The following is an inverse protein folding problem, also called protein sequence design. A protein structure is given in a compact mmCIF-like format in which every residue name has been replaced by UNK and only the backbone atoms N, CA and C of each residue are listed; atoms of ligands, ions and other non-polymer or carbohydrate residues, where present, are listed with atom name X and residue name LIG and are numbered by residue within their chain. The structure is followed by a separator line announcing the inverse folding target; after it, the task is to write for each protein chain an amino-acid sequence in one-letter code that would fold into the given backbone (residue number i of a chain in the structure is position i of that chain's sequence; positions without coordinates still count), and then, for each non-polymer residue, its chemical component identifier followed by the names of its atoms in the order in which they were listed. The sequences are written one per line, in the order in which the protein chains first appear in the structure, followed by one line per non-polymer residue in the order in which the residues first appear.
data_IF_539283598221
#
_entry.id   IF_539283598221
#
_cell.length_a   1.000
_cell.length_b   1.000
_cell.length_c   1.000
_cell.angle_alpha   90.00
_cell.angle_beta   90.00
_cell.angle_gamma   90.00
#
_symmetry.space_group_name_H-M   'P 1'
#
loop_
_entity.id
_entity.type
_entity.pdbx_description
1 polymer ?
#
# COMPACT_ATOMS: atom_id res chain seq x y z
N UNK A 1 31.05 78.07 65.18
CA UNK A 1 32.49 78.56 66.24
C UNK A 1 32.68 77.06 66.78
N UNK A 2 33.91 76.35 66.42
CA UNK A 2 34.51 75.27 66.83
C UNK A 2 35.53 75.72 67.36
N UNK A 3 36.01 75.02 68.49
CA UNK A 3 35.82 73.20 69.44
C UNK A 3 36.01 72.79 70.74
N UNK A 4 36.53 71.30 70.81
CA UNK A 4 36.76 70.54 72.34
C UNK A 4 35.71 70.52 73.25
N UNK A 5 35.78 68.83 74.00
CA UNK A 5 37.14 68.34 74.18
C UNK A 5 36.76 66.52 73.98
N UNK A 6 37.97 65.96 73.94
CA UNK A 6 37.61 64.27 74.28
C UNK A 6 36.86 64.20 75.44
N UNK A 7 36.83 62.66 75.80
CA UNK A 7 37.20 61.41 76.46
C UNK A 7 36.88 60.08 75.75
N UNK A 8 37.84 59.01 76.02
CA UNK A 8 38.28 58.09 75.52
C UNK A 8 37.37 56.78 76.23
N UNK A 9 36.79 55.69 75.67
CA UNK A 9 37.12 54.14 76.31
C UNK A 9 37.48 52.99 75.45
N UNK A 10 38.33 52.27 75.05
CA UNK A 10 38.71 51.60 74.38
C UNK A 10 38.78 50.09 75.37
N UNK A 11 38.03 49.16 74.84
CA UNK A 11 38.45 47.49 74.69
C UNK A 11 38.11 46.38 73.64
N UNK A 12 38.73 46.27 72.83
CA UNK A 12 39.16 44.83 72.57
C UNK A 12 38.11 43.62 71.64
N UNK A 13 39.01 43.60 70.94
CA UNK A 13 38.62 42.30 70.13
C UNK A 13 37.66 40.93 70.58
N UNK A 14 37.22 40.48 70.07
CA UNK A 14 36.90 39.12 69.72
C UNK A 14 36.57 38.45 68.11
N UNK A 15 37.01 38.45 67.25
CA UNK A 15 36.36 37.63 66.38
C UNK A 15 35.41 36.18 66.26
N UNK A 16 34.44 36.41 65.64
CA UNK A 16 33.73 34.74 65.37
C UNK A 16 33.91 35.11 63.94
N UNK A 17 34.23 33.97 63.39
CA UNK A 17 34.33 33.39 61.48
C UNK A 17 32.96 32.76 61.77
N UNK A 18 31.57 33.23 61.20
CA UNK A 18 30.66 32.52 60.66
C UNK A 18 30.83 32.05 59.55
N UNK A 19 31.62 30.65 59.27
CA UNK A 19 31.43 29.94 58.35
C UNK A 19 29.80 29.76 57.29
N UNK A 20 29.30 31.04 56.82
CA UNK A 20 28.28 30.42 56.10
C UNK A 20 28.34 28.94 55.06
N UNK A 21 28.46 27.80 55.62
CA UNK A 21 27.90 26.79 54.70
C UNK A 21 26.52 27.36 53.66
N UNK A 22 26.80 27.94 52.36
CA UNK A 22 26.22 27.62 51.44
C UNK A 22 25.50 26.27 50.84
N UNK A 23 24.54 25.57 52.22
CA UNK A 23 24.11 24.43 51.46
C UNK A 23 23.40 24.59 49.87
N UNK A 24 24.27 24.52 49.14
CA UNK A 24 24.06 24.45 47.37
C UNK A 24 23.45 23.14 47.31
N UNK A 25 22.57 22.77 47.80
CA UNK A 25 21.61 21.56 46.95
C UNK A 25 21.36 21.64 46.06
N UNK A 26 21.78 21.87 44.93
CA UNK A 26 21.46 22.01 43.64
C UNK A 26 20.70 20.00 43.27
N UNK A 27 19.50 20.47 43.63
CA UNK A 27 18.73 19.02 42.88
C UNK A 27 18.98 18.90 41.44
N UNK A 28 20.19 18.45 41.29
CA UNK A 28 20.06 17.78 39.53
C UNK A 28 18.70 16.86 39.88
N UNK A 29 18.05 17.69 39.31
CA UNK A 29 16.78 16.75 38.33
C UNK A 29 17.63 16.02 37.25
N UNK A 30 17.49 14.39 38.05
CA UNK A 30 17.97 13.66 36.91
C UNK A 30 17.44 14.04 35.12
N UNK A 31 17.92 13.98 34.16
CA UNK A 31 16.76 14.38 32.83
C UNK A 31 15.83 13.12 32.76
N UNK A 32 14.66 13.87 32.62
CA UNK A 32 14.16 12.75 32.19
C UNK A 32 13.10 12.32 31.35
N UNK A 33 14.58 10.71 31.72
CA UNK A 33 14.61 9.84 30.50
C UNK A 33 12.95 9.26 29.96
N UNK A 34 11.98 9.37 28.62
CA UNK A 34 10.89 9.19 28.12
C UNK A 34 11.31 8.10 27.47
N UNK A 35 11.09 7.14 27.58
CA UNK A 35 10.63 5.84 26.82
C UNK A 35 9.19 5.34 25.94
N UNK A 36 8.91 5.77 25.11
CA UNK A 36 8.15 5.42 24.17
C UNK A 36 7.83 3.76 23.20
N UNK A 37 6.66 2.95 23.03
CA UNK A 37 7.07 2.20 22.27
C UNK A 37 5.79 1.98 21.33
N UNK A 38 5.94 1.81 20.07
CA UNK A 38 4.74 1.84 19.11
C UNK A 38 4.93 0.16 18.34
N UNK A 39 3.74 -0.65 18.38
CA UNK A 39 3.29 -1.59 17.46
C UNK A 39 2.39 -1.81 16.53
N UNK A 40 2.34 -2.72 15.82
CA UNK A 40 0.80 -2.72 14.95
C UNK A 40 1.28 -4.48 14.37
N UNK A 41 0.60 -5.38 14.51
CA UNK A 41 0.69 -7.00 13.48
C UNK A 41 -0.36 -7.14 12.95
N UNK A 42 -0.35 -7.18 11.55
CA UNK A 42 -1.30 -7.23 9.98
C UNK A 42 -0.68 -8.47 9.05
N UNK A 43 -0.05 -9.51 10.28
CA UNK A 43 0.62 -10.20 9.07
C UNK A 43 0.25 -11.55 8.06
N UNK A 44 -1.26 -11.40 8.58
CA UNK A 44 -1.76 -12.19 7.20
C UNK A 44 -2.20 -11.16 6.43
N UNK A 45 -2.15 -11.73 4.86
CA UNK A 45 -2.58 -10.94 4.15
C UNK A 45 -4.14 -10.59 3.91
N UNK A 46 -4.43 -9.40 3.14
CA UNK A 46 -5.62 -9.36 2.44
C UNK A 46 -6.16 -10.50 1.33
N UNK A 47 -7.36 -11.03 1.84
CA UNK A 47 -8.05 -11.68 0.96
C UNK A 47 -9.18 -11.57 0.60
N UNK A 48 -9.73 -11.31 -0.33
CA UNK A 48 -10.99 -10.58 -1.04
C UNK A 48 -11.62 -12.25 -1.77
N UNK A 49 -12.48 -12.28 -1.19
CA UNK A 49 -13.64 -13.07 -1.86
C UNK A 49 -14.87 -12.66 -2.38
N UNK A 50 -14.63 -11.52 -3.01
CA UNK A 50 -15.66 -10.96 -4.15
C UNK A 50 -15.22 -9.79 -4.52
N UNK A 51 -15.93 -9.53 -6.00
CA UNK A 51 -15.66 -8.46 -6.90
C UNK A 51 -17.03 -7.85 -7.25
N UNK A 52 -17.44 -6.25 -7.08
CA UNK A 52 -18.30 -6.11 -8.16
C UNK A 52 -17.91 -4.29 -8.55
N UNK A 53 -18.98 -4.69 -9.98
CA UNK A 53 -18.93 -3.56 -10.51
C UNK A 53 -19.30 -2.10 -9.90
N UNK A 54 -18.94 -0.93 -10.43
CA UNK A 54 -19.59 0.04 -9.53
C UNK A 54 -20.04 1.26 -10.64
N UNK A 55 -20.75 2.13 -10.37
CA UNK A 55 -21.42 2.97 -11.21
C UNK A 55 -20.78 4.04 -11.93
N UNK A 56 -19.64 4.59 -11.40
CA UNK A 56 -19.19 4.98 -11.59
C UNK A 56 -17.15 4.32 -12.83
N UNK A 57 -18.16 3.10 -12.94
CA UNK A 57 -16.71 1.68 -13.44
C UNK A 57 -16.81 2.21 -15.04
N UNK A 58 -15.95 2.18 -15.95
CA UNK A 58 -15.75 1.98 -16.98
C UNK A 58 -15.97 0.79 -17.92
N UNK A 59 -16.78 0.21 -18.48
CA UNK A 59 -17.29 -1.19 -19.23
C UNK A 59 -17.34 -1.58 -20.52
N UNK A 60 -16.27 -2.28 -21.31
CA UNK A 60 -15.96 -2.10 -22.53
C UNK A 60 -16.12 -3.55 -23.05
N UNK A 61 -16.15 -3.62 -24.23
CA UNK A 61 -16.02 -5.11 -24.83
C UNK A 61 -14.38 -5.42 -25.68
N UNK A 62 -13.87 -5.94 -25.51
CA UNK A 62 -12.09 -5.88 -25.94
C UNK A 62 -12.35 -6.84 -27.44
N UNK A 63 -12.37 -5.96 -28.31
CA UNK A 63 -12.62 -6.86 -29.80
C UNK A 63 -11.78 -7.36 -30.60
N UNK A 64 -11.63 -8.18 -31.81
CA UNK A 64 -10.66 -8.56 -32.31
C UNK A 64 -9.59 -7.46 -32.59
N UNK A 65 -8.64 -8.14 -32.61
CA UNK A 65 -7.34 -7.07 -33.35
C UNK A 65 -5.68 -7.69 -32.60
N UNK A 66 -4.82 -7.34 -33.09
CA UNK A 66 -3.94 -7.68 -33.21
C UNK A 66 -3.42 -7.42 -31.84
N UNK A 67 -2.89 -8.64 -31.09
CA UNK A 67 -2.54 -8.69 -29.37
C UNK A 67 -1.41 -7.48 -29.27
N UNK A 68 -1.62 -7.15 -28.30
CA UNK A 68 -0.84 -5.92 -27.81
C UNK A 68 0.84 -6.06 -27.63
N UNK A 69 0.86 -7.06 -26.86
CA UNK A 69 2.26 -8.30 -26.61
C UNK A 69 2.54 -9.00 -27.84
N UNK A 70 2.04 -9.07 -28.65
CA UNK A 70 2.32 -9.56 -29.71
C UNK A 70 1.68 -9.23 -31.22
N UNK A 71 1.75 -8.43 -31.54
CA UNK A 71 1.06 -7.89 -33.08
C UNK A 71 1.05 -8.91 -34.19
N UNK A 72 1.78 -9.94 -34.11
CA UNK A 72 2.10 -11.17 -35.49
C UNK A 72 0.77 -12.01 -34.98
N UNK A 73 0.19 -11.90 -33.67
CA UNK A 73 -0.95 -12.76 -33.33
C UNK A 73 -2.38 -12.19 -33.67
N UNK A 74 -3.04 -12.19 -34.97
CA UNK A 74 -3.90 -10.96 -34.92
C UNK A 74 -5.28 -12.38 -35.42
N UNK A 75 -6.33 -12.35 -35.53
CA UNK A 75 -7.20 -11.65 -34.15
C UNK A 75 -6.62 -12.80 -32.79
N UNK A 76 -6.95 -11.58 -31.72
CA UNK A 76 -7.23 -12.48 -30.50
C UNK A 76 -7.97 -11.34 -29.57
N UNK A 77 -8.10 -11.87 -28.19
CA UNK A 77 -8.93 -11.35 -27.26
C UNK A 77 -8.12 -9.98 -26.61
N UNK A 78 -7.05 -10.01 -26.57
CA UNK A 78 -5.68 -9.31 -26.05
C UNK A 78 -5.31 -8.12 -26.72
N UNK A 79 -6.12 -7.34 -27.55
CA UNK A 79 -6.24 -6.02 -28.52
C UNK A 79 -6.50 -4.62 -27.59
N UNK A 80 -5.89 -3.45 -28.47
CA UNK A 80 -6.46 -2.26 -27.97
C UNK A 80 -7.86 -1.93 -28.61
N UNK A 81 -8.31 -2.66 -29.77
CA UNK A 81 -9.24 -2.62 -30.07
C UNK A 81 -10.63 -3.21 -29.38
N UNK A 82 -11.21 -1.62 -28.72
CA UNK A 82 -12.66 -1.87 -27.69
C UNK A 82 -13.58 -0.60 -28.68
N UNK A 83 -14.82 -1.47 -27.68
CA UNK A 83 -15.91 -1.01 -27.81
C UNK A 83 -16.55 -0.54 -26.56
N UNK A 84 -16.90 0.77 -26.23
CA UNK A 84 -17.43 1.22 -24.80
C UNK A 84 -18.67 0.40 -25.34
N UNK A 85 -19.10 -0.12 -24.09
CA UNK A 85 -20.62 -0.45 -23.79
C UNK A 85 -21.25 -0.34 -22.17
N UNK A 86 -22.03 -0.89 -21.89
CA UNK A 86 -22.90 -1.49 -20.92
C UNK A 86 -22.87 -2.64 -20.23
N UNK A 87 -22.87 -2.82 -18.77
CA UNK A 87 -23.17 -3.98 -18.02
C UNK A 87 -22.92 -3.93 -16.31
N UNK A 88 -22.77 -4.92 -15.68
CA UNK A 88 -22.94 -5.31 -14.19
C UNK A 88 -22.42 -5.94 -13.97
N UNK A 89 -21.88 -6.17 -13.39
CA UNK A 89 -21.34 -7.44 -12.24
C UNK A 89 -21.55 -7.47 -10.96
N UNK A 90 -21.75 -9.16 -10.30
CA UNK A 90 -20.97 -9.36 -8.96
C UNK A 90 -20.87 -10.29 -9.01
N UNK A 91 -19.65 -10.89 -8.49
CA UNK A 91 -19.14 -11.93 -7.95
C UNK A 91 -18.46 -12.60 -6.72
N UNK A 92 -19.29 -13.36 -6.22
CA UNK A 92 -18.18 -14.09 -4.74
C UNK A 92 -17.58 -15.73 -5.43
N UNK A 93 -16.93 -15.33 -4.18
CA UNK A 93 -16.09 -16.83 -4.50
C UNK A 93 -15.80 -17.55 -3.13
N UNK A 94 -15.33 -18.86 -2.95
CA UNK A 94 -14.65 -19.44 -1.98
C UNK A 94 -13.42 -20.30 -2.39
N UNK A 95 -12.14 -19.72 -1.75
CA UNK A 95 -11.02 -20.76 -1.96
C UNK A 95 -10.76 -21.04 -0.62
N UNK A 96 -11.30 -22.54 -0.57
CA UNK A 96 -11.69 -23.43 0.42
C UNK A 96 -9.88 -24.40 0.79
N UNK A 97 -9.43 -24.82 -0.65
CA UNK A 97 -8.36 -25.64 -0.71
C UNK A 97 -6.84 -24.71 -1.15
N UNK A 98 -6.14 -24.73 -0.51
CA UNK A 98 -4.85 -23.99 -0.73
C UNK A 98 -4.16 -24.66 -1.80
N UNK A 99 -4.27 -25.77 -2.40
CA UNK A 99 -3.99 -26.94 -3.72
C UNK A 99 -5.55 -27.26 -4.19
N UNK A 100 -5.35 -26.75 -5.55
CA UNK A 100 -6.73 -27.05 -6.39
C UNK A 100 -6.62 -28.74 -6.65
N UNK A 101 -7.64 -29.45 -6.93
CA UNK A 101 -7.68 -31.24 -6.80
C UNK A 101 -9.03 -31.31 -7.48
N UNK A 102 -9.34 -32.64 -7.84
CA UNK A 102 -10.71 -33.35 -7.98
C UNK A 102 -11.64 -33.14 -6.65
N UNK A 103 -11.21 -32.72 -6.05
CA UNK A 103 -12.07 -33.00 -4.33
C UNK A 103 -12.11 -31.93 -3.75
N UNK A 104 -11.49 -30.44 -4.30
CA UNK A 104 -11.73 -29.24 -4.23
C UNK A 104 -12.77 -28.69 -3.72
N UNK A 105 -13.36 -28.33 -2.73
CA UNK A 105 -14.34 -27.10 -2.39
C UNK A 105 -14.29 -25.72 -3.06
N UNK A 106 -13.65 -25.29 -3.99
CA UNK A 106 -13.32 -24.00 -4.01
C UNK A 106 -15.09 -24.01 -4.94
N UNK A 107 -15.05 -22.76 -5.16
CA UNK A 107 -16.43 -22.58 -5.51
C UNK A 107 -16.90 -21.25 -5.88
N UNK A 108 -17.58 -20.57 -7.10
CA UNK A 108 -18.42 -19.54 -7.65
C UNK A 108 -19.65 -19.30 -6.67
N UNK A 109 -19.79 -18.23 -5.69
CA UNK A 109 -21.17 -18.41 -4.73
C UNK A 109 -22.20 -17.71 -5.45
N UNK A 110 -22.07 -16.20 -5.19
CA UNK A 110 -22.90 -15.45 -5.96
C UNK A 110 -22.40 -14.44 -7.00
N UNK A 111 -23.43 -15.29 -8.31
CA UNK A 111 -22.91 -14.77 -9.52
C UNK A 111 -24.38 -14.22 -9.77
N UNK A 112 -23.24 -12.88 -10.60
CA UNK A 112 -24.75 -12.29 -11.44
C UNK A 112 -23.81 -11.26 -12.56
N UNK A 113 -23.65 -11.70 -13.49
CA UNK A 113 -23.14 -10.73 -15.00
C UNK A 113 -24.28 -10.70 -15.63
N UNK A 114 -24.10 -9.31 -15.85
CA UNK A 114 -24.67 -8.83 -17.37
C UNK A 114 -23.90 -7.49 -18.08
N UNK A 115 -24.29 -7.77 -19.53
CA UNK A 115 -23.51 -7.00 -20.52
C UNK A 115 -24.38 -6.14 -21.54
N UNK A 116 -23.69 -5.66 -22.76
CA UNK A 116 -24.57 -5.33 -23.49
C UNK A 116 -23.00 -5.81 -24.97
N UNK A 117 -23.04 -6.79 -25.34
CA UNK A 117 -21.87 -7.29 -26.88
C UNK A 117 -22.25 -5.93 -27.77
N UNK A 118 -21.35 -5.94 -28.59
CA UNK A 118 -21.10 -5.26 -29.51
C UNK A 118 -22.57 -5.60 -30.72
N UNK A 119 -23.25 -7.00 -30.60
CA UNK A 119 -23.71 -7.32 -31.54
C UNK A 119 -25.68 -6.20 -30.61
N UNK A 120 -25.27 -5.25 -29.77
CA UNK A 120 -26.10 -4.61 -29.23
C UNK A 120 -27.16 -5.38 -28.39
N UNK A 121 -27.09 -6.70 -28.22
CA UNK A 121 -28.17 -8.49 -27.16
C UNK A 121 -27.50 -7.83 -25.60
N UNK A 122 -28.57 -8.05 -24.96
CA UNK A 122 -27.92 -7.86 -23.80
C UNK A 122 -27.48 -9.77 -22.68
N UNK A 123 -26.52 -10.11 -22.73
CA UNK A 123 -26.11 -11.41 -22.11
C UNK A 123 -26.30 -11.18 -20.84
N UNK A 124 -26.41 -12.39 -20.34
CA UNK A 124 -26.18 -12.77 -18.55
C UNK A 124 -25.66 -13.91 -18.15
N UNK A 125 -25.17 -14.21 -17.18
CA UNK A 125 -24.47 -15.47 -16.59
C UNK A 125 -25.03 -15.14 -15.41
N UNK A 126 -25.35 -16.07 -15.01
CA UNK A 126 -25.81 -16.26 -13.35
C UNK A 126 -25.62 -17.44 -12.51
N UNK A 127 -24.77 -18.24 -12.90
CA UNK A 127 -23.70 -19.52 -12.39
C UNK A 127 -22.59 -19.58 -13.11
N UNK A 128 -21.65 -20.41 -12.18
CA UNK A 128 -20.14 -20.78 -13.33
C UNK A 128 -19.65 -21.93 -11.77
N UNK A 129 -19.78 -23.23 -12.19
CA UNK A 129 -18.92 -23.99 -11.44
C UNK A 129 -17.38 -24.65 -12.21
N UNK A 130 -17.19 -24.63 -10.82
CA UNK A 130 -15.22 -24.16 -10.78
C UNK A 130 -14.72 -25.97 -11.59
N UNK A 131 -13.89 -25.50 -12.56
CA UNK A 131 -12.90 -26.57 -12.98
C UNK A 131 -12.20 -26.71 -12.43
N UNK A 132 -11.74 -27.93 -11.83
CA UNK A 132 -11.06 -28.31 -10.76
C UNK A 132 -10.05 -28.83 -11.49
N UNK A 133 -7.96 -28.75 -11.34
CA UNK A 133 -7.61 -29.72 -11.86
C UNK A 133 -7.32 -31.05 -11.74
N UNK A 134 -6.85 -32.42 -12.84
CA UNK A 134 -6.64 -32.83 -12.14
C UNK A 134 -5.73 -33.61 -11.84
N UNK A 135 -5.44 -34.52 -11.31
CA UNK A 135 -4.58 -34.99 -10.41
C UNK A 135 -3.44 -35.10 -11.09
N UNK A 136 -2.22 -34.45 -11.11
CA UNK A 136 -1.03 -34.57 -11.38
C UNK A 136 -0.74 -33.67 -12.77
N UNK A 137 -1.88 -32.91 -13.01
CA UNK A 137 -1.93 -32.38 -14.01
C UNK A 137 -1.64 -30.72 -13.99
N UNK A 138 -0.43 -29.78 -14.98
CA UNK A 138 -0.11 -28.60 -14.44
C UNK A 138 0.89 -28.23 -13.67
N UNK A 139 1.34 -26.89 -13.52
CA UNK A 139 2.62 -27.30 -12.66
C UNK A 139 2.84 -25.91 -11.30
N UNK A 140 1.38 -25.36 -11.38
CA UNK A 140 0.72 -24.38 -10.66
C UNK A 140 -0.36 -24.87 -9.77
N UNK A 141 -0.31 -24.16 -8.25
CA UNK A 141 -1.37 -24.80 -7.05
C UNK A 141 -2.92 -24.53 -7.60
N UNK A 142 -3.67 -23.91 -8.72
CA UNK A 142 -4.59 -23.34 -8.67
C UNK A 142 -5.19 -23.46 -9.97
N UNK A 143 -4.53 -24.26 -10.77
CA UNK A 143 -4.76 -24.92 -12.15
C UNK A 143 -6.30 -24.90 -12.81
N UNK A 144 -7.05 -24.48 -12.61
CA UNK A 144 -8.82 -25.14 -12.29
C UNK A 144 -9.48 -24.63 -11.67
N UNK A 145 -8.92 -23.76 -10.32
CA UNK A 145 -9.97 -23.40 -8.47
C UNK A 145 -9.91 -22.19 -8.80
N UNK A 146 -10.01 -21.30 -7.64
CA UNK A 146 -10.29 -20.22 -7.12
C UNK A 146 -8.86 -19.44 -6.18
N UNK A 147 -8.18 -18.64 -7.23
CA UNK A 147 -6.94 -17.93 -6.67
C UNK A 147 -7.22 -16.96 -6.48
N UNK A 148 -6.32 -16.73 -5.61
CA UNK A 148 -6.28 -15.22 -4.56
C UNK A 148 -5.17 -14.62 -4.71
N UNK A 149 -4.81 -13.20 -4.59
CA UNK A 149 -3.73 -13.04 -4.58
C UNK A 149 -2.63 -13.42 -5.38
N UNK A 150 -2.66 -13.57 -6.46
CA UNK A 150 -1.70 -14.62 -7.81
C UNK A 150 -1.31 -13.99 -8.87
N UNK A 151 -0.01 -13.74 -8.64
CA UNK A 151 0.69 -13.02 -10.20
C UNK A 151 0.91 -13.49 -11.03
N UNK A 152 -0.21 -13.43 -11.92
CA UNK A 152 0.09 -13.97 -13.47
C UNK A 152 -0.02 -13.54 -14.88
N UNK A 153 0.19 -14.48 -15.94
CA UNK A 153 0.73 -14.01 -17.18
C UNK A 153 1.91 -13.59 -17.37
N UNK A 154 2.38 -12.76 -18.41
CA UNK A 154 3.31 -12.12 -18.79
C UNK A 154 4.25 -13.65 -19.03
N UNK A 155 5.77 -13.24 -18.70
CA UNK A 155 6.38 -14.17 -18.43
C UNK A 155 6.56 -15.43 -16.95
N UNK A 156 5.11 -15.57 -16.19
CA UNK A 156 5.09 -15.87 -15.00
C UNK A 156 5.21 -17.68 -15.50
N UNK A 157 4.08 -18.06 -16.55
CA UNK A 157 4.26 -19.59 -16.61
C UNK A 157 2.72 -20.12 -16.27
N UNK A 158 1.77 -18.85 -15.95
CA UNK A 158 0.73 -18.63 -15.65
C UNK A 158 0.15 -18.03 -16.80
N UNK A 159 -0.73 -18.52 -17.19
CA UNK A 159 -1.98 -18.37 -18.04
C UNK A 159 -1.43 -17.25 -19.41
N UNK A 160 -2.06 -16.56 -20.03
CA UNK A 160 -1.06 -16.53 -21.39
C UNK A 160 -0.29 -15.19 -21.24
N UNK A 161 0.81 -15.29 -22.20
CA UNK A 161 2.03 -14.42 -22.20
C UNK A 161 1.57 -12.94 -23.56
N UNK A 162 0.34 -12.84 -24.25
CA UNK A 162 -0.41 -12.36 -24.66
C UNK A 162 -1.15 -10.86 -23.81
N UNK A 163 -0.85 -11.02 -22.33
CA UNK A 163 -1.36 -9.81 -21.41
C UNK A 163 0.00 -9.44 -20.37
N UNK A 164 -0.16 -8.39 -19.86
CA UNK A 164 1.17 -7.73 -19.22
C UNK A 164 0.87 -8.78 -17.94
N UNK A 165 2.36 -8.89 -16.99
CA UNK A 165 2.57 -9.38 -15.88
C UNK A 165 1.78 -8.73 -14.97
N UNK A 166 0.39 -9.35 -14.14
CA UNK A 166 -0.21 -8.37 -13.21
C UNK A 166 -0.58 -8.99 -12.25
N UNK A 167 -0.79 -8.65 -11.03
CA UNK A 167 -1.42 -9.29 -9.84
C UNK A 167 -3.26 -9.50 -10.02
N UNK A 168 -3.63 -10.69 -9.48
CA UNK A 168 -4.92 -10.84 -9.50
C UNK A 168 -5.19 -11.17 -8.07
N UNK A 169 -6.08 -10.36 -7.73
CA UNK A 169 -6.40 -10.22 -6.54
C UNK A 169 -7.36 -11.38 -5.80
N UNK A 170 -8.47 -11.90 -7.22
CA UNK A 170 -9.47 -12.87 -7.67
C UNK A 170 -9.15 -13.71 -8.87
N UNK A 171 -8.91 -14.64 -8.93
CA UNK A 171 -8.75 -15.34 -10.69
C UNK A 171 -9.86 -16.52 -10.53
N UNK A 172 -10.19 -17.29 -11.47
CA UNK A 172 -11.25 -18.34 -11.56
C UNK A 172 -11.58 -18.95 -13.01
N UNK A 173 -11.14 -20.52 -13.23
CA UNK A 173 -12.03 -20.54 -14.02
C UNK A 173 -13.47 -21.84 -14.23
N UNK A 174 -13.98 -21.71 -15.02
CA UNK A 174 -15.13 -22.60 -14.67
C UNK A 174 -16.17 -22.66 -16.03
N UNK A 175 -16.98 -23.74 -15.66
CA UNK A 175 -18.28 -23.68 -16.86
C UNK A 175 -19.54 -22.80 -16.70
N UNK A 176 -20.03 -22.03 -17.55
CA UNK A 176 -21.29 -21.18 -17.48
C UNK A 176 -21.77 -21.68 -18.27
N UNK A 177 -23.45 -20.98 -18.69
CA UNK A 177 -24.09 -20.59 -19.50
C UNK A 177 -24.47 -19.49 -20.05
N UNK A 178 -23.74 -18.95 -21.07
CA UNK A 178 -24.42 -17.98 -21.84
C UNK A 178 -25.88 -17.79 -21.81
N UNK A 179 -27.09 -16.60 -21.26
CA UNK A 179 -27.85 -16.56 -21.68
C UNK A 179 -28.23 -15.42 -21.96
N UNK A 180 -29.40 -15.34 -23.17
CA UNK A 180 -30.36 -13.89 -23.37
C UNK A 180 -30.81 -13.24 -21.84
N UNK A 181 -30.19 -11.78 -21.87
CA UNK A 181 -30.70 -11.14 -20.63
C UNK A 181 -32.41 -10.89 -20.44
N UNK A 182 -32.54 -10.99 -21.37
CA UNK A 182 -34.53 -10.26 -21.75
C UNK A 182 -34.93 -11.51 -21.64
N UNK A 183 -34.55 -13.00 -22.27
CA UNK A 183 -35.58 -13.72 -22.10
C UNK A 183 -34.99 -14.53 -21.08
N UNK A 184 -34.35 -14.66 -20.39
CA UNK A 184 -33.35 -15.96 -19.48
C UNK A 184 -32.81 -16.95 -20.61
N UNK A 185 -33.48 -17.33 -22.15
CA UNK A 185 -32.92 -18.55 -22.58
C UNK A 185 -31.62 -18.38 -22.67
N UNK A 186 -31.09 -20.43 -22.47
CA UNK A 186 -29.84 -20.15 -22.69
C UNK A 186 -29.04 -20.12 -24.16
N UNK A 187 -28.28 -19.56 -24.22
CA UNK A 187 -28.05 -19.13 -26.04
C UNK A 187 -26.72 -20.33 -26.20
N UNK A 188 -25.33 -20.68 -25.47
CA UNK A 188 -24.85 -21.66 -24.93
C UNK A 188 -24.63 -22.14 -23.51
N UNK A 189 -24.72 -23.43 -23.51
CA UNK A 189 -24.32 -23.89 -22.48
C UNK A 189 -22.72 -24.88 -21.89
N UNK A 190 -22.58 -24.96 -20.81
CA UNK A 190 -21.38 -25.41 -20.38
C UNK A 190 -19.77 -24.50 -21.21
N UNK A 191 -19.64 -22.83 -21.53
CA UNK A 191 -19.30 -22.17 -22.23
C UNK A 191 -17.66 -22.13 -20.88
N UNK A 192 -16.77 -22.24 -21.24
CA UNK A 192 -15.30 -22.12 -20.43
C UNK A 192 -15.37 -20.99 -20.15
N UNK A 193 -15.05 -20.22 -18.63
CA UNK A 193 -15.41 -18.98 -18.80
C UNK A 193 -14.43 -18.54 -17.68
N UNK A 194 -13.08 -17.51 -17.99
CA UNK A 194 -12.45 -17.46 -16.99
C UNK A 194 -12.88 -15.73 -16.68
N UNK A 195 -12.85 -15.68 -15.30
CA UNK A 195 -12.97 -14.11 -14.79
C UNK A 195 -11.32 -13.65 -13.69
N UNK A 196 -11.05 -12.75 -13.81
CA UNK A 196 -10.28 -11.94 -13.25
C UNK A 196 -10.61 -10.64 -12.49
N UNK A 197 -10.38 -10.43 -11.41
CA UNK A 197 -10.10 -8.81 -10.91
C UNK A 197 -8.50 -8.69 -10.14
N UNK A 198 -8.27 -7.96 -11.25
CA UNK A 198 -6.77 -7.24 -10.81
C UNK A 198 -6.49 -6.07 -10.94
N UNK A 199 -5.16 -5.56 -10.53
CA UNK A 199 -4.75 -4.80 -11.04
C UNK A 199 -4.78 -4.14 -12.24
N UNK A 200 -5.07 -2.80 -12.48
CA UNK A 200 -5.14 -2.16 -13.85
C UNK A 200 -3.72 -2.10 -14.60
N UNK A 201 -4.23 -2.67 -15.70
CA UNK A 201 -3.32 -2.64 -16.75
C UNK A 201 -3.16 -1.94 -18.05
N UNK A 202 -4.49 -1.18 -18.50
CA UNK A 202 -4.27 0.42 -19.08
C UNK A 202 -4.42 1.31 -18.48
N UNK A 203 -3.97 2.35 -19.60
CA UNK A 203 -3.55 3.53 -19.37
C UNK A 203 -4.87 4.14 -19.35
N UNK A 204 -4.42 5.51 -18.69
CA UNK A 204 -6.10 6.58 -19.22
C UNK A 204 -6.70 6.87 -20.36
N UNK A 205 -5.94 6.18 -21.55
CA UNK A 205 -6.13 6.10 -22.68
C UNK A 205 -6.62 4.63 -23.26
N UNK A 206 -7.00 3.64 -22.23
CA UNK A 206 -7.06 2.47 -22.34
C UNK A 206 -6.77 1.86 -23.43
N UNK A 207 -5.18 2.59 -23.27
CA UNK A 207 -4.20 1.35 -23.95
C UNK A 207 -3.80 0.28 -23.09
N UNK A 208 -3.36 -0.86 -23.58
CA UNK A 208 -2.88 -2.35 -22.70
C UNK A 208 -1.00 -1.75 -22.63
N UNK A 209 -0.76 -1.72 -21.11
CA UNK A 209 0.50 -1.43 -21.27
C UNK A 209 1.55 -2.93 -21.41
N UNK A 210 2.58 -2.61 -22.08
CA UNK A 210 2.83 -3.64 -23.21
C UNK A 210 4.12 -4.11 -22.28
N UNK A 211 4.07 -5.12 -20.97
CA UNK A 211 5.37 -5.56 -20.32
C UNK A 211 4.64 -6.92 -19.68
N UNK A 212 5.85 -7.81 -20.05
CA UNK A 212 5.42 -9.36 -19.74
C UNK A 212 6.36 -9.88 -18.91
N UNK A 213 8.00 -8.71 -18.62
CA UNK A 213 8.73 -9.45 -17.50
C UNK A 213 8.29 -8.69 -16.29
N UNK A 214 7.78 -7.05 -15.95
CA UNK A 214 7.93 -6.26 -14.84
C UNK A 214 6.51 -6.04 -14.52
N UNK A 215 6.27 -5.97 -13.40
CA UNK A 215 4.76 -5.51 -13.23
C UNK A 215 4.98 -4.51 -13.22
N UNK A 216 3.72 -4.12 -14.13
CA UNK A 216 4.10 -2.29 -14.28
C UNK A 216 2.56 -2.17 -14.35
N UNK A 217 1.90 -3.05 -13.84
CA UNK A 217 -0.07 -2.49 -13.29
C UNK A 217 0.25 -1.27 -12.42
N UNK A 218 -0.92 -0.81 -12.56
CA UNK A 218 -1.26 0.18 -11.24
C UNK A 218 -2.03 -0.67 -10.29
N UNK A 219 -0.97 -0.91 -9.20
CA UNK A 219 -1.19 -1.38 -8.13
C UNK A 219 -2.20 -0.48 -7.57
N UNK A 220 -2.24 0.63 -7.22
CA UNK A 220 -3.67 1.25 -6.90
C UNK A 220 -4.64 0.70 -6.56
N UNK A 221 -5.85 -0.19 -5.90
CA UNK A 221 -6.50 -1.04 -5.01
C UNK A 221 -7.52 -0.41 -5.48
N UNK A 222 -8.04 1.19 -5.61
CA UNK A 222 -8.94 1.87 -5.97
C UNK A 222 -9.04 1.88 -7.59
N UNK A 223 -8.15 1.23 -8.63
CA UNK A 223 -7.87 1.24 -9.94
C UNK A 223 -8.40 -0.21 -10.37
N UNK A 224 -8.44 -1.23 -9.20
CA UNK A 224 -8.61 -2.11 -9.63
C UNK A 224 -9.80 -2.91 -10.51
N UNK A 225 -9.73 -3.92 -11.82
CA UNK A 225 -10.38 -4.28 -13.08
C UNK A 225 -10.78 -5.42 -13.28
N UNK A 226 -12.20 -6.50 -13.63
CA UNK A 226 -12.29 -7.43 -13.96
C UNK A 226 -11.86 -7.53 -15.34
N UNK A 227 -12.03 -8.99 -15.65
CA UNK A 227 -11.95 -9.36 -17.00
C UNK A 227 -12.48 -10.65 -16.83
N UNK A 228 -13.64 -10.79 -17.94
CA UNK A 228 -14.63 -11.94 -18.06
C UNK A 228 -14.73 -12.09 -19.38
N UNK A 229 -13.81 -13.55 -19.33
CA UNK A 229 -13.73 -13.60 -20.59
C UNK A 229 -13.91 -15.16 -21.24
N UNK A 230 -15.09 -15.54 -22.21
CA UNK A 230 -15.25 -16.79 -22.96
C UNK A 230 -14.42 -17.26 -23.87
N UNK A 231 -13.64 -17.38 -23.87
CA UNK A 231 -13.02 -18.15 -25.04
C UNK A 231 -13.80 -19.07 -26.15
N UNK A 232 -13.17 -18.93 -27.23
CA UNK A 232 -13.81 -20.11 -28.43
C UNK A 232 -13.91 -21.46 -27.84
N UNK A 233 -15.00 -22.55 -28.15
CA UNK A 233 -15.25 -23.63 -28.49
C UNK A 233 -15.69 -23.95 -29.86
N UNK A 234 -15.26 -25.07 -29.53
CA UNK A 234 -15.70 -25.41 -31.10
C UNK A 234 -15.56 -25.08 -32.44
N UNK A 235 -14.36 -24.39 -32.62
CA UNK A 235 -13.46 -23.66 -33.69
C UNK A 235 -14.00 -24.83 -35.33
N UNK A 236 -14.11 -25.37 -35.03
CA UNK A 236 -14.05 -26.65 -36.76
C UNK A 236 -15.53 -26.38 -37.19
N UNK A 237 -15.36 -25.56 -37.81
CA UNK A 237 -16.58 -25.03 -39.01
C UNK A 237 -17.39 -24.02 -38.47
N UNK A 238 -17.55 -23.83 -36.91
CA UNK A 238 -18.34 -22.95 -36.27
C UNK A 238 -17.81 -21.29 -36.30
N UNK A 239 -18.81 -20.22 -37.30
CA UNK A 239 -18.04 -18.99 -37.39
C UNK A 239 -18.61 -17.91 -36.05
N UNK A 240 -19.32 -18.84 -35.47
CA UNK A 240 -20.14 -18.19 -34.30
C UNK A 240 -19.81 -18.95 -32.48
N UNK A 241 -18.30 -19.32 -32.38
CA UNK A 241 -18.49 -20.25 -31.43
C UNK A 241 -18.21 -19.71 -29.93
N UNK A 242 -18.63 -18.39 -29.61
CA UNK A 242 -19.02 -17.66 -28.78
C UNK A 242 -20.86 -16.84 -29.63
N UNK A 243 -21.67 -17.62 -29.31
CA UNK A 243 -22.73 -16.61 -30.01
C UNK A 243 -22.90 -15.09 -29.63
N UNK A 244 -23.44 -14.48 -30.76
CA UNK A 244 -23.11 -13.07 -31.22
C UNK A 244 -22.30 -12.26 -31.03
N UNK A 245 -20.94 -12.98 -31.40
CA UNK A 245 -19.46 -12.31 -31.10
C UNK A 245 -19.23 -12.06 -32.73
N UNK A 246 -19.52 -13.23 -33.73
CA UNK A 246 -18.77 -13.50 -34.50
C UNK A 246 -17.16 -13.44 -34.77
N UNK A 247 -16.38 -13.48 -33.86
CA UNK A 247 -15.04 -13.57 -34.38
C UNK A 247 -14.91 -14.49 -32.73
N UNK A 248 -15.56 -14.96 -32.31
CA UNK A 248 -15.88 -16.28 -31.66
C UNK A 248 -15.02 -16.57 -30.14
N UNK A 249 -14.75 -15.29 -29.51
CA UNK A 249 -14.34 -14.85 -28.25
C UNK A 249 -14.95 -13.79 -27.65
N UNK A 250 -15.54 -13.77 -26.55
CA UNK A 250 -15.98 -12.27 -25.69
C UNK A 250 -15.02 -12.15 -24.71
N UNK A 251 -14.83 -10.87 -25.12
CA UNK A 251 -13.82 -10.29 -23.78
C UNK A 251 -14.50 -9.22 -23.29
N UNK A 252 -15.37 -9.44 -21.92
CA UNK A 252 -15.63 -7.98 -21.40
C UNK A 252 -14.42 -7.26 -20.31
N UNK A 253 -14.62 -6.11 -20.18
CA UNK A 253 -14.13 -5.49 -19.13
C UNK A 253 -14.69 -4.41 -18.77
N UNK A 254 -14.54 -4.57 -17.29
CA UNK A 254 -14.50 -3.35 -16.20
C UNK A 254 -13.95 -3.02 -15.35
N UNK A 255 -13.91 -1.74 -15.38
CA UNK A 255 -12.62 -0.89 -14.39
C UNK A 255 -13.07 0.30 -13.54
N UNK A 256 -12.55 0.17 -12.28
CA UNK A 256 -13.05 1.31 -11.48
C UNK A 256 -13.87 -0.11 -10.28
N UNK A 257 -13.13 -1.73 -10.27
CA UNK A 257 -14.67 -1.98 -9.61
C UNK A 257 -13.92 -2.07 -8.06
N UNK A 258 -15.07 -2.46 -7.60
CA UNK A 258 -15.10 -2.46 -5.74
C UNK A 258 -14.72 -4.31 -5.24
N UNK A 259 -13.50 -3.80 -4.24
CA UNK A 259 -13.10 -5.79 -3.79
C UNK A 259 -14.02 -5.86 -2.28
N UNK A 260 -14.73 -6.60 -2.43
CA UNK A 260 -15.32 -6.70 -0.96
C UNK A 260 -14.66 -8.22 -0.28
N UNK A 261 -15.47 -8.21 0.90
CA UNK A 261 -15.06 -9.69 1.43
C UNK A 261 -14.38 -10.10 1.73
N UNK A 262 -13.55 -9.29 2.41
CA UNK A 262 -11.80 -9.15 2.77
C UNK A 262 -11.71 -10.01 4.06
N UNK A 263 -10.47 -10.86 4.32
CA UNK A 263 -11.03 -11.74 5.45
C UNK A 263 -9.93 -10.78 6.73
N UNK A 264 -9.70 -9.08 6.76
CA UNK A 264 -9.54 -8.53 7.61
C UNK A 264 -9.69 -6.87 6.98
N UNK A 265 -9.50 -6.08 7.72
CA UNK A 265 -9.21 -4.61 7.28
C UNK A 265 -8.44 -4.27 6.63
N UNK A 266 -8.66 -4.15 4.92
CA UNK A 266 -7.98 -3.73 4.06
C UNK A 266 -6.91 -2.81 3.69
N UNK A 267 -7.27 -1.77 4.80
CA UNK A 267 -6.47 -0.27 5.17
C UNK A 267 -5.38 -0.29 6.81
N UNK A 268 -5.10 -1.57 7.02
CA UNK A 268 -4.67 -1.73 8.41
C UNK A 268 -2.77 -1.36 7.92
N UNK A 269 -2.46 -1.99 6.34
CA UNK A 269 -1.06 -1.85 6.18
C UNK A 269 -1.33 -1.84 4.42
N UNK A 270 -0.64 -0.94 4.53
CA UNK A 270 -0.86 -0.42 2.90
C UNK A 270 1.15 0.39 2.46
N UNK A 271 0.87 0.13 1.26
CA UNK A 271 1.95 1.36 0.32
C UNK A 271 1.35 2.52 0.08
N UNK A 272 2.03 3.73 0.11
CA UNK A 272 1.26 4.61 -0.85
C UNK A 272 2.32 4.83 -1.82
N UNK A 273 1.58 4.78 -3.51
CA UNK A 273 2.69 4.75 -4.49
C UNK A 273 2.83 6.13 -5.05
N UNK A 274 3.60 6.31 -5.75
CA UNK A 274 3.66 7.29 -6.70
C UNK A 274 2.39 7.76 -7.20
N UNK A 275 2.32 9.37 -7.17
CA UNK A 275 1.14 9.45 -7.87
C UNK A 275 1.51 11.19 -7.82
N UNK A 276 0.78 12.24 -8.26
CA UNK A 276 0.47 14.18 -7.79
C UNK A 276 0.56 13.75 -6.48
N UNK A 277 0.93 15.02 -5.76
CA UNK A 277 0.37 15.33 -4.23
C UNK A 277 -0.65 15.40 -3.79
N UNK A 278 -1.62 15.46 -2.55
CA UNK A 278 -2.93 15.63 -2.65
C UNK A 278 -2.77 16.95 -2.50
N UNK A 279 -1.93 17.59 -1.53
CA UNK A 279 -1.54 19.08 -1.11
C UNK A 279 -1.40 19.93 -2.64
N UNK A 280 -0.55 19.80 -2.94
CA UNK A 280 0.05 20.39 -4.54
C UNK A 280 0.21 19.25 -5.27
N UNK A 281 -0.58 18.89 -6.72
CA UNK A 281 -1.32 17.99 -7.36
C UNK A 281 0.25 18.23 -8.39
N UNK A 282 0.42 19.44 -8.91
CA UNK A 282 2.00 19.83 -9.81
C UNK A 282 3.02 19.44 -8.92
N UNK A 283 3.36 18.60 -7.78
CA UNK A 283 4.68 17.88 -7.73
C UNK A 283 4.16 16.73 -7.91
N UNK A 284 4.59 15.99 -9.03
CA UNK A 284 4.67 14.42 -9.27
C UNK A 284 5.85 14.06 -9.74
N UNK A 285 6.30 12.29 -9.41
CA UNK A 285 5.77 11.63 -8.26
C UNK A 285 6.03 12.23 -7.13
N UNK A 286 5.34 11.71 -6.09
CA UNK A 286 5.73 12.05 -4.63
C UNK A 286 5.58 10.89 -3.95
N UNK A 287 5.84 10.86 -2.18
CA UNK A 287 4.89 9.68 -1.15
C UNK A 287 4.31 10.42 -0.82
N UNK A 288 3.05 11.57 -1.35
CA UNK A 288 2.11 12.07 -0.40
C UNK A 288 0.77 11.86 -1.38
N UNK A 289 0.97 10.75 -2.54
CA UNK A 289 -0.52 10.72 -3.01
C UNK A 289 -1.87 10.62 -2.42
N UNK A 290 -2.60 10.01 -3.41
CA UNK A 290 -3.90 9.23 -2.60
C UNK A 290 -4.00 7.94 -3.05
N UNK A 291 -2.55 7.33 -4.16
CA UNK A 291 -2.74 6.05 -4.80
C UNK A 291 -2.03 4.94 -3.38
N UNK A 292 -2.77 3.56 -3.01
CA UNK A 292 -2.26 3.05 -2.15
C UNK A 292 -2.86 1.79 -2.76
N UNK A 293 -1.30 0.58 -2.35
CA UNK A 293 -1.60 -0.54 -2.62
C UNK A 293 -2.00 -1.49 -1.43
N UNK A 294 -2.48 -2.21 -1.03
CA UNK A 294 -2.75 -2.98 -0.31
C UNK A 294 -1.45 -4.06 0.09
N UNK A 295 -1.50 -4.46 1.40
CA UNK A 295 0.10 -5.17 1.87
C UNK A 295 -0.30 -5.84 3.44
N UNK A 296 0.27 -6.64 3.54
CA UNK A 296 0.20 -7.31 4.97
C UNK A 296 1.57 -7.19 5.88
N UNK A 297 1.77 -6.98 7.50
CA UNK A 297 3.54 -6.99 7.81
C UNK A 297 2.67 -6.24 9.46
N UNK A 298 4.06 -6.37 9.96
CA UNK A 298 4.30 -6.40 10.98
C UNK A 298 5.28 -4.70 11.40
N UNK A 299 5.17 -4.45 12.38
CA UNK A 299 5.86 -3.29 13.44
C UNK A 299 6.20 -3.26 14.20
N UNK A 300 7.00 -3.31 15.04
CA UNK A 300 7.63 -2.84 16.56
C UNK A 300 8.56 -1.64 16.49
N UNK A 301 8.48 -1.08 17.33
CA UNK A 301 9.58 0.13 18.00
C UNK A 301 9.73 0.10 19.20
N UNK A 302 10.72 0.82 19.89
CA UNK A 302 11.34 1.27 20.80
C UNK A 302 12.13 1.97 20.72
N UNK A 303 11.76 3.38 21.08
CA UNK A 303 12.53 4.44 21.67
C UNK A 303 12.82 5.29 22.53
N UNK A 304 14.31 5.84 22.65
CA UNK A 304 14.54 6.57 24.21
C UNK A 304 14.35 8.07 23.67
N UNK A 305 14.01 8.89 24.38
CA UNK A 305 14.37 10.77 24.27
C UNK A 305 15.11 11.21 25.84
N UNK A 306 16.20 11.18 25.61
CA UNK A 306 16.80 11.41 27.20
C UNK A 306 17.14 12.92 27.23
N UNK A 307 17.69 13.66 25.75
CA UNK A 307 18.16 15.07 25.91
C UNK A 307 16.96 16.06 25.12
N UNK A 308 17.04 17.06 26.10
CA UNK A 308 15.86 18.12 25.50
C UNK A 308 15.81 18.91 23.80
N UNK A 309 17.01 18.40 23.48
CA UNK A 309 18.25 19.17 22.39
C UNK A 309 18.51 17.94 21.49
N UNK A 310 18.56 17.73 20.56
CA UNK A 310 18.93 16.88 19.41
C UNK A 310 20.57 17.54 18.92
N UNK A 311 21.64 16.76 19.58
CA UNK A 311 23.38 17.26 19.35
C UNK A 311 23.94 16.20 18.64
N UNK A 312 24.97 16.07 18.13
CA UNK A 312 25.96 15.11 17.67
C UNK A 312 26.51 14.39 19.28
N UNK A 313 26.09 14.51 20.11
CA UNK A 313 26.22 14.10 21.82
C UNK A 313 24.79 13.38 22.03
N UNK A 314 24.12 13.89 21.48
CA UNK A 314 22.43 13.12 22.13
C UNK A 314 22.46 11.95 22.16
N UNK A 315 22.03 11.53 23.76
CA UNK A 315 21.51 10.25 24.02
C UNK A 315 20.25 9.62 23.60
N UNK A 316 19.78 10.31 22.75
CA UNK A 316 18.71 10.42 21.99
C UNK A 316 18.73 8.57 21.50
N UNK A 317 17.77 7.89 21.33
CA UNK A 317 18.24 6.24 20.94
C UNK A 317 16.47 5.69 20.69
N UNK A 318 17.19 4.98 19.06
CA UNK A 318 16.29 3.84 18.64
C UNK A 318 16.42 2.49 19.46
N UNK A 319 15.83 1.96 20.62
CA UNK A 319 16.59 1.21 21.10
C UNK A 319 16.00 -0.87 20.72
N UNK A 320 14.94 -0.57 19.76
CA UNK A 320 14.40 -1.40 19.41
C UNK A 320 14.05 -0.79 17.91
N UNK A 321 13.79 -1.41 16.61
CA UNK A 321 13.14 -1.00 15.25
C UNK A 321 13.32 -2.77 15.08
N UNK A 322 11.55 -3.42 14.20
CA UNK A 322 11.66 -4.40 13.79
C UNK A 322 10.67 -4.47 12.50
N UNK A 323 10.53 -4.15 11.57
CA UNK A 323 9.22 -4.45 10.24
C UNK A 323 9.91 -5.25 9.29
N UNK A 324 8.75 -6.27 9.14
CA UNK A 324 8.71 -6.74 7.80
C UNK A 324 7.01 -6.05 7.17
N UNK A 325 7.27 -6.08 5.96
CA UNK A 325 6.55 -5.61 5.04
C UNK A 325 6.16 -6.50 3.97
N UNK A 326 4.76 -7.43 3.40
CA UNK A 326 4.78 -7.55 2.35
C UNK A 326 3.82 -7.37 1.27
N UNK A 327 4.16 -6.96 0.16
CA UNK A 327 3.13 -6.52 -0.94
C UNK A 327 2.41 -7.94 -1.32
N UNK A 328 1.02 -7.78 -2.11
CA UNK A 328 -0.20 -8.54 -2.25
C UNK A 328 0.82 -9.54 -3.24
N UNK A 329 1.59 -8.94 -3.69
CA UNK A 329 2.20 -10.15 -5.20
C UNK A 329 3.51 -10.57 -4.40
N UNK A 330 3.87 -10.77 -2.82
CA UNK A 330 4.91 -11.77 -2.23
C UNK A 330 5.77 -11.27 -2.10
N UNK A 331 6.07 -9.48 -2.75
CA UNK A 331 7.52 -9.26 -2.93
C UNK A 331 7.64 -8.52 -0.67
N UNK A 332 8.62 -9.10 -0.34
CA UNK A 332 9.12 -8.07 0.97
C UNK A 332 10.15 -7.61 1.31
N UNK A 333 9.91 -6.84 2.36
CA UNK A 333 10.61 -5.66 3.02
C UNK A 333 11.02 -6.09 4.74
N UNK A 334 12.17 -5.84 4.84
CA UNK A 334 12.75 -5.97 6.47
C UNK A 334 13.55 -4.81 6.47
N UNK A 335 13.36 -3.91 7.72
CA UNK A 335 13.92 -3.47 8.49
C UNK A 335 14.47 -3.86 9.84
N UNK A 336 15.55 -3.80 10.44
CA UNK A 336 15.83 -3.87 11.89
C UNK A 336 17.27 -2.27 11.73
N UNK A 337 17.00 -2.66 13.50
CA UNK A 337 18.11 -2.25 13.61
C UNK A 337 18.58 -0.48 13.27
N UNK A 338 17.67 0.18 13.39
CA UNK A 338 17.60 1.72 12.77
C UNK A 338 18.70 2.57 13.61
N UNK A 339 19.57 3.07 12.96
CA UNK A 339 20.54 3.88 13.96
C UNK A 339 20.04 5.45 13.57
N UNK A 340 19.90 6.13 14.86
CA UNK A 340 19.95 7.46 15.00
C UNK A 340 20.38 8.48 14.18
N UNK A 341 20.25 9.66 13.88
CA UNK A 341 21.04 10.52 12.85
C UNK A 341 20.95 11.54 13.61
N UNK A 342 21.68 11.92 14.37
CA UNK A 342 21.95 12.85 15.21
C UNK A 342 22.57 14.27 14.80
N UNK A 343 21.96 15.66 14.82
CA UNK A 343 22.31 16.92 14.03
C UNK A 343 23.58 17.24 14.56
N UNK A 344 24.61 18.18 14.12
CA UNK A 344 24.97 18.55 13.89
C UNK A 344 25.24 20.00 15.36
N UNK A 345 26.00 20.41 16.33
CA UNK A 345 24.92 21.26 17.13
C UNK A 345 25.33 22.39 16.54
N UNK A 346 24.09 23.49 16.90
CA UNK A 346 23.57 24.39 16.44
C UNK A 346 23.10 24.85 14.75
N UNK A 347 23.19 23.57 14.15
CA UNK A 347 22.37 22.92 12.92
C UNK A 347 21.05 22.97 13.03
N UNK A 348 20.26 22.93 11.96
CA UNK A 348 18.94 22.44 11.72
C UNK A 348 17.98 23.54 12.54
N UNK A 349 17.11 23.66 11.74
CA UNK A 349 15.79 24.81 12.51
C UNK A 349 14.78 24.98 14.20
N UNK A 350 15.22 23.44 14.27
CA UNK A 350 14.34 22.45 14.93
C UNK A 350 14.94 21.66 16.29
N UNK A 351 14.61 21.77 17.39
CA UNK A 351 15.89 21.00 19.03
C UNK A 351 15.79 19.63 18.83
N UNK A 352 14.92 18.52 17.75
CA UNK A 352 14.58 17.11 17.93
C UNK A 352 15.33 16.95 16.16
N UNK A 353 15.60 17.37 15.49
CA UNK A 353 16.05 17.38 14.26
C UNK A 353 17.16 16.57 13.94
N UNK A 354 16.93 14.80 13.94
CA UNK A 354 17.69 14.14 13.99
C UNK A 354 18.03 12.83 14.82
N UNK A 355 17.56 13.42 15.92
CA UNK A 355 17.53 13.09 17.40
C UNK A 355 15.62 12.13 17.39
N UNK A 356 14.93 11.62 18.41
CA UNK A 356 14.41 11.33 18.69
C UNK A 356 13.53 12.20 19.30
N UNK A 357 12.13 12.82 18.45
CA UNK A 357 11.21 13.69 19.15
C UNK A 357 9.68 12.96 19.60
N UNK A 358 9.41 13.62 20.46
CA UNK A 358 8.15 13.03 21.43
C UNK A 358 7.28 14.60 21.01
N UNK A 359 5.61 14.25 20.65
CA UNK A 359 4.48 14.81 20.96
C UNK A 359 5.26 16.51 19.84
N UNK A 360 5.53 16.33 18.89
CA UNK A 360 5.39 17.03 18.30
C UNK A 360 4.88 17.58 16.93
N UNK A 361 4.65 18.45 16.84
CA UNK A 361 3.57 19.21 15.45
C UNK A 361 4.32 18.86 14.05
N UNK A 362 4.13 18.44 13.29
CA UNK A 362 4.58 18.22 12.03
C UNK A 362 4.06 18.51 10.85
N UNK A 363 4.77 18.87 10.01
CA UNK A 363 4.36 18.77 8.41
C UNK A 363 3.51 20.17 7.83
N UNK A 364 2.45 20.44 7.34
CA UNK A 364 1.53 21.63 6.91
C UNK A 364 2.42 22.78 6.60
N UNK A 365 2.08 23.92 7.66
CA UNK A 365 2.79 25.29 7.67
C UNK A 365 3.61 25.16 9.23
N UNK A 366 3.95 24.12 9.78
CA UNK A 366 4.64 24.21 10.99
C UNK A 366 6.11 24.41 10.75
N UNK A 367 6.86 24.54 9.07
CA UNK A 367 8.55 24.59 9.52
C UNK A 367 8.63 23.45 9.71
N UNK A 368 8.29 22.03 9.98
CA UNK A 368 8.75 21.05 10.47
C UNK A 368 8.27 20.13 9.36
N UNK A 369 9.64 19.38 8.44
CA UNK A 369 8.93 18.21 7.60
C UNK A 369 8.50 18.85 6.17
N UNK A 370 7.14 18.36 6.07
CA UNK A 370 6.90 18.23 4.28
C UNK A 370 5.63 19.36 4.41
N UNK A 371 5.28 19.99 3.35
CA UNK A 371 4.59 20.84 3.42
C UNK A 371 3.26 20.06 2.26
N UNK A 372 4.08 19.26 1.86
CA UNK A 372 2.70 18.02 1.18
C UNK A 372 2.04 16.97 2.48
N UNK A 373 2.00 17.17 3.27
CA UNK A 373 1.09 16.31 4.58
C UNK A 373 0.64 17.00 5.32
N UNK A 374 -0.71 16.94 5.52
CA UNK A 374 -1.44 17.80 6.61
C UNK A 374 -0.95 17.65 7.68
N UNK A 375 -0.85 19.05 8.28
CA UNK A 375 -0.46 19.45 9.71
C UNK A 375 -1.01 18.25 10.77
N UNK A 376 -0.07 17.94 11.29
CA UNK A 376 -0.64 16.63 12.49
C UNK A 376 0.58 16.37 13.77
N UNK A 377 -0.35 15.78 14.66
CA UNK A 377 1.00 15.50 15.95
C UNK A 377 1.45 14.36 15.85
N UNK A 378 2.55 14.16 15.66
CA UNK A 378 3.63 13.01 15.74
C UNK A 378 4.28 12.71 17.17
N UNK A 379 3.66 11.65 17.84
CA UNK A 379 3.75 11.11 18.87
C UNK A 379 5.15 10.87 19.48
N UNK A 380 5.70 9.98 18.34
CA UNK A 380 7.06 9.72 18.06
C UNK A 380 7.58 10.11 16.16
N UNK A 381 9.03 10.49 16.16
CA UNK A 381 9.37 10.96 15.29
C UNK A 381 10.62 10.65 15.49
N UNK A 382 11.94 10.29 14.39
CA UNK A 382 13.15 9.93 14.35
C UNK A 382 13.23 10.16 12.09
N UNK A 383 14.80 10.05 12.48
CA UNK A 383 15.48 10.18 11.11
C UNK A 383 16.49 9.12 11.43
N UNK A 384 16.77 8.53 10.93
CA UNK A 384 17.72 6.65 11.16
C UNK A 384 18.48 6.83 9.56
N UNK A 385 19.51 5.61 9.64
CA UNK A 385 19.81 5.08 8.74
C UNK A 385 20.03 3.41 9.29
N UNK A 386 19.22 2.71 7.99
CA UNK A 386 19.56 1.12 8.29
C UNK A 386 19.67 0.43 6.85
N UNK A 387 19.84 -0.60 7.01
CA UNK A 387 19.77 -1.64 6.02
C UNK A 387 18.47 -1.68 5.62
N UNK A 388 18.13 -1.63 4.21
CA UNK A 388 16.80 -2.60 3.58
C UNK A 388 17.11 -4.07 3.07
N UNK A 389 16.11 -4.72 3.43
CA UNK A 389 16.67 -6.31 3.32
C UNK A 389 15.29 -6.82 2.50
N UNK A 390 15.44 -7.84 1.97
CA UNK A 390 14.37 -8.94 1.31
C UNK A 390 13.65 -9.86 2.54
N UNK A 391 12.93 -10.68 2.23
CA UNK A 391 12.16 -11.43 3.19
C UNK A 391 13.31 -12.69 3.43
N UNK A 392 14.09 -12.92 2.60
CA UNK A 392 15.33 -13.97 3.46
C UNK A 392 16.62 -13.17 3.92
N UNK A 393 16.68 -11.61 3.65
CA UNK A 393 17.28 -10.93 4.46
C UNK A 393 18.87 -10.47 4.32
N UNK A 394 18.42 -10.55 2.73
CA UNK A 394 19.58 -10.28 1.52
C UNK A 394 19.82 -8.74 1.98
N UNK A 395 20.23 -7.96 2.12
CA UNK A 395 20.46 -6.52 2.00
C UNK A 395 20.83 -6.09 0.28
N UNK A 396 19.31 -5.61 0.21
CA UNK A 396 19.00 -4.73 -0.75
C UNK A 396 19.44 -3.62 -1.31
N UNK A 397 19.42 -2.79 0.18
CA UNK A 397 20.29 -1.16 -0.09
C UNK A 397 20.72 -1.31 1.41
N UNK A 398 22.17 -0.66 1.30
CA UNK A 398 22.87 -0.57 3.00
C UNK A 398 22.57 0.80 2.99
N UNK A 399 22.93 1.19 4.74
CA UNK A 399 22.93 2.50 4.88
C UNK A 399 22.04 3.63 4.24
N UNK A 400 20.56 3.21 4.03
CA UNK A 400 19.27 4.14 4.06
C UNK A 400 19.50 4.81 4.74
N UNK A 401 18.51 6.46 4.30
CA UNK A 401 17.97 7.30 5.01
C UNK A 401 16.41 6.32 5.47
N UNK A 402 15.99 6.49 6.56
CA UNK A 402 14.33 5.90 7.07
C UNK A 402 14.16 7.11 7.65
N UNK A 403 12.78 7.78 7.53
CA UNK A 403 11.92 8.30 8.22
C UNK A 403 11.18 7.96 9.13
N UNK A 404 10.74 7.62 10.09
CA UNK A 404 9.79 6.96 10.72
C UNK A 404 9.39 7.97 12.09
N UNK A 405 7.70 7.85 11.68
CA UNK A 405 6.79 8.73 12.76
C UNK A 405 5.22 7.90 13.17
N UNK A 406 5.36 8.33 14.35
CA UNK A 406 4.29 7.65 14.80
C UNK A 406 3.43 8.74 15.48
N UNK A 407 1.92 8.92 14.28
CA UNK A 407 1.56 9.98 14.99
C UNK A 407 -0.29 9.87 14.46
N UNK A 408 -1.06 11.01 14.71
CA UNK A 408 -2.36 10.82 14.64
C UNK A 408 -3.12 11.02 13.11
N UNK A 409 -4.19 10.20 12.69
CA UNK A 409 -4.62 9.63 11.38
C UNK A 409 -4.25 10.68 10.72
N UNK A 410 -3.54 10.85 9.50
CA UNK A 410 -3.45 11.69 8.24
C UNK A 410 -4.47 11.73 7.08
N UNK A 411 -5.20 10.03 7.08
CA UNK A 411 -6.33 9.69 6.30
C UNK A 411 -7.58 9.24 6.86
N UNK A 412 -8.39 9.76 6.06
CA UNK A 412 -10.03 9.10 6.12
C UNK A 412 -10.28 7.98 6.00
N UNK A 413 -11.34 7.35 6.37
CA UNK A 413 -11.76 5.29 6.29
C UNK A 413 -11.18 5.22 4.76
N UNK A 414 -12.00 5.97 4.13
CA UNK A 414 -11.55 5.93 2.34
C UNK A 414 -9.87 6.00 1.93
N UNK A 415 -9.10 6.06 3.09
CA UNK A 415 -7.75 6.45 2.54
C UNK A 415 -7.33 7.60 1.86
N UNK A 416 -7.91 8.22 1.70
CA UNK A 416 -7.64 9.40 1.28
C UNK A 416 -6.83 10.70 2.32
N UNK A 417 -5.78 10.74 1.39
CA UNK A 417 -4.95 12.10 2.64
C UNK A 417 -5.73 13.12 2.86
N UNK A 418 -5.76 13.75 4.35
CA UNK A 418 -6.25 15.16 4.46
C UNK A 418 -4.93 16.33 4.09
N UNK A 419 -5.99 16.87 3.55
CA UNK A 419 -5.70 18.39 2.63
C UNK A 419 -5.18 19.43 3.57
N UNK A 420 -5.65 19.81 5.02
CA UNK A 420 -5.41 20.88 5.32
C UNK A 420 -3.98 20.91 5.71
N UNK A 421 -3.44 21.68 5.70
CA UNK A 421 -2.04 22.08 6.02
C UNK A 421 -1.65 23.85 7.00
N UNK A 422 -3.03 23.59 7.32
CA UNK A 422 -2.42 25.36 8.40
C UNK A 422 -3.57 24.81 9.94
N UNK A 423 -4.29 23.56 10.05
CA UNK A 423 -4.83 23.31 11.08
C UNK A 423 -5.04 21.81 10.93
N UNK A 424 -4.46 21.03 12.05
CA UNK A 424 -4.56 19.62 12.22
C UNK A 424 -6.17 19.09 12.41
N UNK A 425 -6.10 18.30 11.24
CA UNK A 425 -7.62 18.04 11.50
C UNK A 425 -7.46 16.47 11.33
N UNK A 426 -6.34 15.63 11.64
CA UNK A 426 -6.02 14.45 11.61
C UNK A 426 -6.54 14.27 12.73
N UNK A 427 -7.16 12.18 12.93
CA UNK A 427 -7.87 11.90 13.94
C UNK A 427 -6.78 11.07 14.84
N UNK A 428 -6.92 11.93 16.32
CA UNK A 428 -6.59 11.83 17.51
C UNK A 428 -7.38 10.68 18.21
N UNK A 429 -8.07 9.78 17.72
CA UNK A 429 -8.70 8.62 18.35
C UNK A 429 -7.78 7.88 18.74
N UNK A 430 -7.52 6.77 19.78
CA UNK A 430 -6.62 6.23 20.45
C UNK A 430 -6.13 4.70 19.52
N UNK A 431 -7.40 4.83 19.00
CA UNK A 431 -7.50 4.05 17.53
C UNK A 431 -7.44 3.88 16.51
N UNK A 432 -6.40 5.18 16.15
CA UNK A 432 -6.49 5.91 15.08
C UNK A 432 -5.10 6.44 15.02
N UNK A 433 -4.24 5.89 15.65
CA UNK A 433 -2.84 6.02 15.58
C UNK A 433 -1.80 5.13 14.88
N UNK A 434 -1.28 5.95 13.83
CA UNK A 434 -0.61 4.90 12.45
C UNK A 434 1.03 5.59 12.24
N UNK A 435 1.46 4.34 12.05
CA UNK A 435 2.65 4.13 11.40
C UNK A 435 3.28 4.80 10.68
N UNK A 436 4.27 5.57 10.06
CA UNK A 436 5.11 5.90 8.74
C UNK A 436 5.99 5.37 8.92
N UNK A 437 6.54 4.78 7.70
CA UNK A 437 7.80 4.15 7.55
C UNK A 437 8.23 4.99 5.56
N UNK A 438 9.27 6.16 6.22
CA UNK A 438 9.86 6.70 4.69
C UNK A 438 11.11 6.40 4.01
N UNK A 439 11.48 5.44 3.35
CA UNK A 439 12.26 5.49 2.38
C UNK A 439 12.88 6.53 1.40
N UNK A 440 13.86 7.92 1.26
CA UNK A 440 13.16 8.91 0.58
C UNK A 440 14.33 8.26 -0.91
N UNK A 441 14.26 8.99 -1.96
CA UNK A 441 14.93 8.73 -2.92
C UNK A 441 16.50 9.47 -2.54
N UNK A 442 17.48 8.42 -2.67
CA UNK A 442 18.99 9.37 -2.69
C UNK A 442 19.92 9.56 -3.74
N UNK A 443 19.42 9.15 -4.85
CA UNK A 443 19.79 9.61 -6.40
C UNK A 443 18.46 9.33 -7.18
N UNK A 444 17.87 10.60 -7.35
CA UNK A 444 17.08 10.32 -8.24
C UNK A 444 16.98 11.12 -10.15
N UNK A 445 18.51 11.34 -10.27
CA UNK A 445 19.45 11.81 -11.07
C UNK A 445 19.42 10.29 -12.18
N UNK A 446 18.96 9.69 -12.97
CA UNK A 446 18.73 8.61 -14.04
C UNK A 446 18.70 7.66 -13.51
N UNK A 447 18.64 6.97 -12.10
CA UNK A 447 17.96 5.53 -11.23
C UNK A 447 16.69 5.83 -11.52
N UNK A 448 16.52 4.73 -12.31
CA UNK A 448 14.66 4.56 -12.46
C UNK A 448 14.50 3.67 -11.08
N UNK A 449 15.05 3.33 -9.71
CA UNK A 449 14.59 2.74 -8.83
C UNK A 449 15.86 2.86 -7.52
N UNK A 450 16.01 4.28 -7.16
CA UNK A 450 16.61 4.78 -6.27
C UNK A 450 16.08 4.66 -4.91
N UNK A 451 15.23 3.17 -5.12
CA UNK A 451 15.14 2.82 -3.87
C UNK A 451 15.01 0.99 -4.21
N UNK A 452 15.52 0.06 -3.66
CA UNK A 452 15.53 -1.08 -4.72
C UNK A 452 14.98 -2.02 -4.62
N UNK A 453 13.91 -2.66 -5.47
CA UNK A 453 12.93 -3.08 -5.23
C UNK A 453 11.38 -2.39 -5.04
N UNK A 454 11.91 -1.04 -4.95
CA UNK A 454 10.38 -0.60 -5.18
C UNK A 454 9.57 -0.15 -6.22
N UNK A 455 10.78 -0.12 -6.87
CA UNK A 455 9.75 0.07 -8.96
C UNK A 455 9.29 1.35 -8.92
N UNK A 456 9.96 2.27 -7.89
CA UNK A 456 8.71 3.36 -7.54
C UNK A 456 9.84 4.73 -7.11
N UNK A 457 11.06 4.48 -6.48
CA UNK A 457 11.99 5.52 -6.38
C UNK A 457 11.93 6.03 -5.13
N UNK A 458 10.39 5.27 -4.06
CA UNK A 458 10.62 5.49 -2.44
C UNK A 458 9.87 4.40 -2.08
N UNK A 459 9.98 4.17 -0.80
CA UNK A 459 8.85 3.63 -0.19
C UNK A 459 8.32 4.68 1.25
N UNK A 460 6.74 3.88 0.81
CA UNK A 460 5.95 4.79 2.22
C UNK A 460 5.07 3.61 2.58
N UNK A 461 5.42 3.09 3.62
CA UNK A 461 4.89 2.25 4.22
C UNK A 461 3.85 2.99 5.64
N UNK A 462 2.74 2.27 5.59
CA UNK A 462 1.29 2.71 6.51
C UNK A 462 1.26 1.58 7.40
N UNK A 463 1.36 1.62 8.85
CA UNK A 463 0.44 0.46 9.87
C UNK A 463 -0.70 1.53 10.70
N UNK A 464 -1.77 1.16 10.19
CA UNK A 464 -2.95 1.66 11.11
C UNK A 464 -3.08 1.45 12.41
N UNK A 465 -4.01 1.90 13.20
CA UNK A 465 -4.58 1.54 14.89
C UNK A 465 -3.75 0.42 15.38
N UNK A 466 -2.36 1.67 15.39
CA UNK A 466 -1.28 1.17 16.18
C UNK A 466 -1.52 1.41 17.75
N UNK A 467 -0.75 -0.01 18.74
CA UNK A 467 -0.49 0.38 19.80
C UNK A 467 0.52 1.15 20.03
N UNK A 468 0.11 2.20 20.94
CA UNK A 468 1.29 2.88 21.28
C UNK A 468 1.14 2.88 23.19
N UNK A 469 2.50 2.82 23.34
CA UNK A 469 2.63 2.86 24.86
C UNK A 469 3.99 4.10 25.67
N UNK A 470 3.85 4.45 26.43
CA UNK A 470 4.56 5.77 27.24
C UNK A 470 5.10 4.87 28.63
#
# INVERSE_FOLDING_TARGET
MNPFTFLRSLLVFLAFFTIWACDSSQTTTEPEVSVRSASADYSEAVLFSGSRSTEGGKVYEVLPGPAVMNPAMNPTPFSDNINMTSGSYTLEVSDVDDEDSPASADAAGNVSIMFTGDDGRQYKISNINIIHKENGSGDHTFFGGVGRNKVMHGNTGIGTGLMPKMLAYITLWGLADLKDAATDSVLATNRVIHIMTATNVRDESLKMIPSAAVDSSDHNFWRAQTHIILPPQDTQGNSDPVPGTHYGFLHMMFEGVELFGANREPGLAYEVLPGPAVINPAMSPTPFSDRVALASGSISLKTSDMDENDSEQSNDAIDEFAMRFERLDGTVFTIDAIKAVHKAEGSGEHTFFGGVGYDKDMHGNTGIGTGLMPRMLAYITFWGVADLKDGDGNVLDSNRPVHVMVASRARRDDLSLIGDTSTDQTDHGADKVEIHVILPPTDTAGNPDPVEGSGHGFLHLMFEKVSLQN
#
